data_IF_461984091080
#
_entry.id   IF_461984091080
#
_cell.length_a   1.000
_cell.length_b   1.000
_cell.length_c   1.000
_cell.angle_alpha   90.00
_cell.angle_beta   90.00
_cell.angle_gamma   90.00
#
_symmetry.space_group_name_H-M   'P 1'
#
loop_
_entity.id
_entity.type
_entity.pdbx_description
1 polymer ?
#
# COMPACT_ATOMS: atom_id res chain seq x y z
N UNK A 1 16.02 -4.93 -8.48
CA UNK A 1 15.78 -6.12 -6.84
C UNK A 1 16.50 -6.98 -6.47
N UNK A 2 16.51 -7.14 -5.16
CA UNK A 2 17.97 -7.82 -4.43
C UNK A 2 17.85 -9.40 -4.83
N UNK A 3 19.01 -10.22 -5.18
CA UNK A 3 19.00 -11.13 -5.94
C UNK A 3 18.61 -12.11 -4.63
N UNK A 4 19.10 -13.41 -5.13
CA UNK A 4 18.69 -14.49 -4.46
C UNK A 4 19.91 -14.32 -3.19
N UNK A 5 21.24 -14.07 -3.82
CA UNK A 5 22.45 -14.29 -3.49
C UNK A 5 22.53 -12.86 -1.92
N UNK A 6 21.93 -11.56 -2.73
CA UNK A 6 21.81 -10.36 -1.87
C UNK A 6 20.81 -10.59 -0.43
N UNK A 7 19.92 -11.18 -0.72
CA UNK A 7 18.94 -11.77 0.57
C UNK A 7 19.50 -12.73 1.54
N UNK A 8 20.25 -13.50 1.11
CA UNK A 8 21.17 -14.79 2.09
C UNK A 8 22.29 -13.85 2.63
N UNK A 9 22.82 -13.09 2.18
CA UNK A 9 23.94 -12.33 3.07
C UNK A 9 23.21 -11.12 4.09
N UNK A 10 22.46 -9.88 3.68
CA UNK A 10 20.98 -9.88 4.53
C UNK A 10 20.85 -10.41 5.59
N UNK A 11 20.28 -11.92 5.58
CA UNK A 11 20.15 -12.75 6.77
C UNK A 11 21.25 -12.79 7.40
N UNK A 12 22.41 -13.34 6.85
CA UNK A 12 23.81 -13.69 7.51
C UNK A 12 23.95 -12.34 8.82
N UNK A 13 23.87 -11.14 8.08
CA UNK A 13 23.98 -10.04 8.75
C UNK A 13 23.11 -9.45 9.96
N UNK A 14 21.97 -9.97 9.49
CA UNK A 14 21.05 -10.18 10.57
C UNK A 14 20.96 -10.77 11.72
N UNK A 15 21.31 -12.28 11.01
CA UNK A 15 21.63 -13.01 12.27
C UNK A 15 22.74 -12.72 13.32
N UNK A 16 23.98 -12.04 12.49
CA UNK A 16 24.79 -12.14 13.31
C UNK A 16 24.81 -10.68 14.15
N UNK A 17 23.91 -10.09 14.26
CA UNK A 17 23.59 -8.86 15.43
C UNK A 17 22.29 -9.39 16.55
N UNK A 18 21.94 -10.37 15.83
CA UNK A 18 21.47 -10.84 16.81
C UNK A 18 19.83 -10.87 16.59
N UNK A 19 19.22 -10.30 15.64
CA UNK A 19 17.95 -10.30 15.20
C UNK A 19 17.53 -11.52 14.91
N UNK A 20 16.15 -11.50 15.48
CA UNK A 20 15.05 -12.85 14.80
C UNK A 20 15.06 -12.63 13.41
N UNK A 21 15.58 -13.69 12.50
CA UNK A 21 15.19 -13.53 11.26
C UNK A 21 14.06 -14.13 10.74
N UNK A 22 13.28 -14.73 11.73
CA UNK A 22 11.58 -16.13 11.48
C UNK A 22 11.00 -15.67 10.58
N UNK A 23 10.51 -14.09 10.70
CA UNK A 23 9.89 -12.97 9.87
C UNK A 23 9.91 -13.26 8.36
N UNK A 24 11.55 -12.99 8.30
CA UNK A 24 11.91 -12.62 7.07
C UNK A 24 12.18 -14.27 6.33
N UNK A 25 12.92 -15.18 6.77
CA UNK A 25 12.94 -16.67 6.07
C UNK A 25 11.26 -16.92 6.07
N UNK A 26 10.41 -16.55 6.87
CA UNK A 26 8.70 -16.44 6.11
C UNK A 26 8.61 -15.82 4.69
N UNK A 27 8.61 -14.32 4.72
CA UNK A 27 8.60 -13.45 3.86
C UNK A 27 9.01 -14.08 2.48
N UNK A 28 10.51 -14.66 2.61
CA UNK A 28 10.99 -15.59 1.33
C UNK A 28 10.01 -16.55 1.00
N UNK A 29 10.19 -17.11 1.75
CA UNK A 29 8.76 -18.41 0.97
C UNK A 29 8.02 -18.24 0.27
N UNK A 30 6.85 -16.97 0.90
CA UNK A 30 6.06 -16.42 0.50
C UNK A 30 5.91 -16.05 -0.90
N UNK A 31 7.24 -15.16 -0.97
CA UNK A 31 8.03 -14.77 -2.72
C UNK A 31 8.29 -15.80 -3.40
N UNK A 32 9.17 -16.69 -2.81
CA UNK A 32 9.21 -18.33 -3.85
C UNK A 32 7.86 -18.82 -4.19
N UNK A 33 6.38 -19.11 -3.23
CA UNK A 33 5.55 -19.21 -3.91
C UNK A 33 4.88 -18.09 -4.75
N UNK A 34 5.17 -16.71 -4.98
CA UNK A 34 4.37 -16.02 -5.57
C UNK A 34 3.13 -15.13 -4.80
N UNK A 35 3.09 -15.58 -3.15
CA UNK A 35 2.11 -14.98 -2.36
C UNK A 35 2.50 -13.70 -1.98
N UNK A 36 3.70 -13.40 -1.72
CA UNK A 36 4.03 -11.96 -1.48
C UNK A 36 2.86 -10.92 -2.51
N UNK A 37 2.12 -10.73 -2.89
CA UNK A 37 1.51 -9.71 -4.00
C UNK A 37 2.88 -10.11 -5.46
N UNK A 38 1.88 -10.22 -6.31
CA UNK A 38 2.99 -10.55 -7.38
C UNK A 38 3.11 -9.46 -7.61
N UNK A 39 4.40 -8.81 -8.39
CA UNK A 39 4.69 -7.52 -9.19
C UNK A 39 4.10 -7.26 -10.44
N UNK A 40 3.42 -8.53 -11.01
CA UNK A 40 2.49 -8.32 -12.18
C UNK A 40 1.27 -7.33 -12.02
N UNK A 41 0.52 -6.71 -10.69
CA UNK A 41 -0.03 -5.93 -11.59
C UNK A 41 -0.15 -4.52 -10.37
N UNK A 42 1.47 -4.67 -10.17
CA UNK A 42 2.17 -3.43 -10.32
C UNK A 42 2.59 -2.67 -11.29
N UNK A 43 2.85 -3.56 -12.37
CA UNK A 43 3.48 -3.06 -13.76
C UNK A 43 2.34 -1.87 -14.23
N UNK A 44 0.79 -1.88 -14.09
CA UNK A 44 -0.31 -1.74 -14.22
C UNK A 44 -0.38 -0.12 -13.74
N UNK A 45 0.25 -0.33 -12.83
CA UNK A 45 0.45 0.93 -11.58
C UNK A 45 1.84 1.76 -12.01
N UNK A 46 2.59 1.57 -12.31
CA UNK A 46 3.97 2.19 -12.84
C UNK A 46 3.43 3.23 -13.85
N UNK A 47 2.38 3.72 -14.49
CA UNK A 47 2.25 4.70 -15.70
C UNK A 47 1.36 5.58 -14.79
N UNK A 48 1.24 5.72 -13.58
CA UNK A 48 0.70 6.79 -12.90
C UNK A 48 1.32 7.60 -12.49
N UNK A 49 2.66 7.73 -12.52
CA UNK A 49 3.46 8.89 -11.56
C UNK A 49 3.46 9.85 -11.67
N UNK A 50 2.79 10.74 -12.51
CA UNK A 50 2.63 12.18 -12.94
C UNK A 50 1.54 12.95 -12.26
N UNK A 51 0.76 12.14 -11.35
CA UNK A 51 -0.62 12.89 -10.74
C UNK A 51 -0.59 13.21 -9.32
N UNK A 52 0.44 12.72 -8.46
CA UNK A 52 0.81 13.37 -7.43
C UNK A 52 1.31 13.90 -6.53
N UNK A 53 1.41 14.97 -7.09
CA UNK A 53 2.08 16.28 -6.48
C UNK A 53 1.17 17.46 -5.70
N UNK A 54 0.52 16.78 -4.63
CA UNK A 54 0.10 17.67 -3.68
C UNK A 54 0.36 17.20 -2.11
N UNK A 55 0.83 16.07 -1.51
CA UNK A 55 1.08 15.76 -0.49
C UNK A 55 2.62 16.39 0.35
N UNK A 56 3.04 17.18 -0.07
CA UNK A 56 4.06 17.44 0.19
C UNK A 56 3.97 18.58 1.20
N UNK A 57 3.04 19.05 1.46
CA UNK A 57 2.91 20.86 2.23
C UNK A 57 2.96 20.12 3.83
N UNK A 58 2.48 19.11 3.70
CA UNK A 58 2.25 18.87 5.49
C UNK A 58 3.35 18.50 6.33
N UNK A 59 4.76 17.78 5.26
CA UNK A 59 6.11 17.47 5.99
C UNK A 59 6.58 18.20 6.28
N UNK A 60 6.74 19.36 5.42
CA UNK A 60 7.50 20.78 5.07
C UNK A 60 7.19 21.76 6.55
N UNK A 61 6.03 21.41 6.96
CA UNK A 61 5.54 22.36 8.04
C UNK A 61 5.67 22.22 9.45
N UNK A 62 6.31 20.82 9.83
CA UNK A 62 6.94 20.46 11.10
C UNK A 62 8.20 20.57 10.69
N UNK A 63 9.24 20.56 9.78
CA UNK A 63 10.58 20.19 10.11
C UNK A 63 10.81 22.00 9.87
N UNK A 64 9.97 22.74 9.58
CA UNK A 64 10.03 24.03 9.48
C UNK A 64 10.28 25.01 10.98
N UNK A 65 8.90 24.15 11.79
CA UNK A 65 8.80 24.46 13.23
C UNK A 65 9.75 24.15 14.24
N UNK A 66 10.05 22.79 14.24
CA UNK A 66 11.00 22.52 15.01
C UNK A 66 12.51 22.42 14.90
N UNK A 67 13.32 22.81 13.43
CA UNK A 67 14.58 23.03 13.17
C UNK A 67 14.72 24.78 12.34
N UNK A 68 14.77 25.80 13.39
CA UNK A 68 15.44 26.81 12.83
C UNK A 68 16.80 26.90 12.02
N UNK A 69 16.86 27.55 10.69
CA UNK A 69 18.21 27.80 10.48
C UNK A 69 19.54 27.24 10.55
N UNK A 70 19.31 25.73 10.41
CA UNK A 70 20.62 24.72 10.08
C UNK A 70 20.70 23.92 9.18
N UNK A 71 19.92 23.55 8.55
CA UNK A 71 19.73 22.47 7.35
C UNK A 71 19.67 22.86 5.89
N UNK A 72 20.21 23.81 5.25
CA UNK A 72 20.31 24.06 3.50
C UNK A 72 21.40 22.85 2.97
N UNK A 73 21.65 22.47 3.97
CA UNK A 73 22.85 21.37 2.72
C UNK A 73 22.29 19.56 2.76
N UNK A 74 20.88 19.37 3.72
CA UNK A 74 20.53 18.36 3.62
C UNK A 74 19.49 17.89 3.14
N UNK A 75 18.53 19.09 2.51
CA UNK A 75 17.35 19.10 1.97
C UNK A 75 17.16 18.52 0.91
N UNK A 76 18.41 18.57 -0.28
CA UNK A 76 18.70 18.41 -1.79
C UNK A 76 18.76 16.50 -1.90
N UNK A 77 19.11 16.00 -0.36
CA UNK A 77 19.26 14.60 -0.68
C UNK A 77 17.52 13.81 -0.70
N UNK A 78 17.09 14.59 0.94
CA UNK A 78 15.42 13.82 0.98
C UNK A 78 14.59 14.03 -0.41
N UNK A 79 15.05 15.07 -0.72
CA UNK A 79 13.70 15.61 -2.17
C UNK A 79 14.14 14.20 -2.89
N UNK A 80 14.90 13.42 -3.49
CA UNK A 80 15.03 12.52 -4.22
C UNK A 80 14.45 11.01 -3.18
N UNK A 81 14.79 10.73 -2.31
CA UNK A 81 14.06 9.77 -1.23
C UNK A 81 12.26 9.93 -1.52
N UNK A 82 11.93 11.36 -0.98
CA UNK A 82 10.83 11.54 -1.49
C UNK A 82 9.83 11.43 -2.72
N UNK A 83 10.58 11.87 -3.72
CA UNK A 83 10.34 12.31 -5.55
C UNK A 83 9.72 10.58 -5.55
N UNK A 84 9.86 9.66 -5.33
CA UNK A 84 9.75 8.39 -5.72
C UNK A 84 8.16 7.69 -5.00
N UNK A 85 7.71 8.41 -4.73
CA UNK A 85 6.29 8.40 -3.79
C UNK A 85 5.51 7.80 -4.32
N UNK A 86 5.47 6.20 -4.49
CA UNK A 86 4.63 5.42 -5.60
C UNK A 86 3.11 5.87 -4.63
N UNK A 87 2.42 5.71 -5.64
CA UNK A 87 0.95 6.27 -5.04
C UNK A 87 0.47 4.92 -4.58
N UNK A 88 0.04 4.79 -3.13
CA UNK A 88 -0.60 3.69 -2.63
C UNK A 88 -1.15 2.89 -2.95
N UNK A 89 -1.37 1.29 -3.65
CA UNK A 89 -1.59 0.77 -4.45
C UNK A 89 -3.30 0.41 -4.20
N UNK A 90 -3.72 1.27 -2.40
CA UNK A 90 -5.26 0.75 -2.06
C UNK A 90 -5.74 2.40 -2.80
N UNK A 91 -4.80 3.35 -2.75
CA UNK A 91 -5.40 4.45 -3.21
C UNK A 91 -5.83 4.47 -4.79
N UNK A 92 -4.85 3.95 -5.76
CA UNK A 92 -5.40 3.77 -6.72
C UNK A 92 -5.63 3.00 -7.71
N UNK A 93 -6.49 2.05 -6.61
CA UNK A 93 -7.14 0.89 -6.96
C UNK A 93 -8.65 1.52 -6.49
N UNK A 94 -8.99 2.04 -5.44
CA UNK A 94 -10.02 2.97 -4.91
C UNK A 94 -10.12 4.53 -6.04
N UNK A 95 -9.49 4.74 -6.34
CA UNK A 95 -9.59 6.08 -7.75
C UNK A 95 -10.30 5.19 -8.80
N UNK A 96 -9.36 4.06 -9.45
CA UNK A 96 -10.16 3.60 -10.39
C UNK A 96 -11.30 3.14 -10.36
N UNK A 97 -11.95 2.40 -8.84
CA UNK A 97 -13.22 1.77 -8.72
C UNK A 97 -14.15 3.09 -8.76
N UNK A 98 -13.68 4.12 -8.13
CA UNK A 98 -14.64 5.13 -7.90
C UNK A 98 -14.97 5.87 -9.07
N UNK A 99 -14.24 6.13 -10.32
CA UNK A 99 -14.00 6.69 -11.25
C UNK A 99 -15.52 5.45 -12.23
N UNK A 100 -15.29 5.12 -11.90
CA UNK A 100 -16.30 3.91 -12.55
C UNK A 100 -15.63 3.78 -13.79
N UNK A 101 -14.56 3.85 -14.51
CA UNK A 101 -14.21 3.34 -15.66
C UNK A 101 -13.76 2.03 -15.71
N UNK A 102 -14.52 1.21 -16.96
CA UNK A 102 -13.88 0.13 -17.15
C UNK A 102 -13.25 0.22 -17.93
N UNK A 103 -11.99 0.20 -17.99
CA UNK A 103 -11.04 0.16 -19.46
C UNK A 103 -11.01 -1.40 -19.19
N UNK A 104 -10.72 -2.01 -20.25
CA UNK A 104 -10.00 -3.10 -20.51
C UNK A 104 -8.97 -3.49 -20.09
N UNK A 105 -8.78 -4.65 -18.94
CA UNK A 105 -7.00 -4.59 -18.13
C UNK A 105 -6.88 -3.62 -17.60
N UNK A 106 -8.07 -2.52 -16.54
CA UNK A 106 -7.71 -1.89 -15.80
C UNK A 106 -7.81 -2.92 -14.31
N UNK A 107 -7.46 -2.47 -12.86
CA UNK A 107 -8.01 -2.83 -11.92
C UNK A 107 -9.01 -3.41 -11.33
N UNK A 108 -10.24 -2.52 -12.01
CA UNK A 108 -11.35 -3.02 -12.06
C UNK A 108 -12.04 -4.26 -12.51
N UNK A 109 -10.87 -5.09 -13.61
CA UNK A 109 -11.82 -6.33 -14.03
C UNK A 109 -11.23 -7.55 -12.97
N UNK A 110 -10.70 -7.09 -12.21
CA UNK A 110 -9.96 -8.52 -11.58
C UNK A 110 -10.63 -7.96 -9.72
N UNK A 111 -11.90 -7.16 -9.78
CA UNK A 111 -12.48 -7.25 -8.42
C UNK A 111 -13.80 -7.68 -8.90
N UNK A 112 -14.53 -8.23 -7.99
CA UNK A 112 -15.94 -9.04 -8.17
C UNK A 112 -16.68 -7.99 -7.49
N UNK A 113 -17.79 -7.82 -8.24
CA UNK A 113 -18.79 -6.69 -7.96
C UNK A 113 -20.51 -7.33 -7.91
N UNK A 114 -20.95 -6.94 -6.27
CA UNK A 114 -21.86 -7.69 -6.01
C UNK A 114 -22.84 -6.30 -5.63
N UNK A 115 -23.88 -6.73 -6.27
CA UNK A 115 -25.16 -5.75 -5.69
C UNK A 115 -26.24 -6.37 -5.33
N UNK A 116 -26.22 -5.74 -3.62
CA UNK A 116 -27.37 -6.65 -2.57
C UNK A 116 -29.21 -6.39 -3.04
N UNK A 117 -28.90 -5.12 -4.04
CA UNK A 117 -30.42 -4.86 -4.75
C UNK A 117 -31.15 -5.86 -6.04
N UNK A 118 -29.88 -6.21 -6.67
CA UNK A 118 -29.67 -7.01 -7.55
C UNK A 118 -30.31 -8.38 -7.53
N UNK A 119 -30.52 -9.13 -8.63
CA UNK A 119 -30.86 -10.77 -7.57
C UNK A 119 -30.25 -11.61 -7.87
N UNK A 120 -29.81 -12.18 -7.04
CA UNK A 120 -28.88 -13.29 -6.33
C UNK A 120 -28.38 -13.76 -8.03
N UNK A 121 -27.19 -13.99 -8.18
CA UNK A 121 -26.09 -14.07 -9.33
C UNK A 121 -26.32 -13.73 -10.75
N UNK A 122 -27.37 -12.80 -10.76
CA UNK A 122 -27.26 -11.64 -11.98
C UNK A 122 -25.94 -11.10 -12.00
N UNK A 123 -24.85 -11.21 -13.63
CA UNK A 123 -24.08 -10.25 -13.40
C UNK A 123 -24.51 -8.75 -13.02
N UNK A 124 -24.01 -8.16 -12.37
CA UNK A 124 -24.61 -6.72 -12.14
C UNK A 124 -24.20 -6.13 -12.95
N UNK A 125 -25.46 -5.22 -14.34
CA UNK A 125 -25.38 -4.37 -14.91
C UNK A 125 -24.35 -2.98 -14.61
N UNK A 126 -23.02 -3.16 -15.08
CA UNK A 126 -22.01 -2.44 -14.45
C UNK A 126 -22.44 -0.89 -14.03
N UNK A 127 -23.46 -0.28 -13.66
CA UNK A 127 -24.01 0.89 -13.49
C UNK A 127 -22.73 1.30 -12.13
N UNK A 128 -21.84 1.53 -12.99
CA UNK A 128 -20.53 2.32 -12.29
C UNK A 128 -20.60 3.73 -12.84
N UNK A 129 -21.48 4.50 -11.87
CA UNK A 129 -20.83 5.93 -11.83
C UNK A 129 -19.49 6.00 -11.42
N UNK A 130 -19.57 7.87 -11.43
CA UNK A 130 -18.43 8.25 -10.55
C UNK A 130 -18.76 8.15 -9.38
N UNK A 131 -18.17 7.29 -8.19
CA UNK A 131 -18.76 7.17 -7.02
C UNK A 131 -18.33 8.36 -6.08
N UNK A 132 -19.53 8.78 -4.93
CA UNK A 132 -18.44 10.13 -4.08
C UNK A 132 -18.07 9.06 -3.16
N UNK A 133 -19.02 8.32 -2.48
CA UNK A 133 -18.37 8.03 -1.04
C UNK A 133 -18.12 6.27 -1.15
N UNK A 134 -17.09 5.75 -0.68
CA UNK A 134 -16.67 4.59 -0.57
C UNK A 134 -16.29 4.12 1.12
N UNK A 135 -16.76 2.89 1.37
CA UNK A 135 -16.05 1.94 2.81
C UNK A 135 -15.37 1.45 2.18
N UNK A 136 -13.91 1.47 2.43
CA UNK A 136 -12.67 0.54 2.34
C UNK A 136 -12.66 -0.64 3.87
N UNK A 137 -12.83 -2.18 2.99
CA UNK A 137 -12.10 -2.83 4.70
C UNK A 137 -10.99 -3.71 4.28
N UNK A 138 -10.03 -3.43 4.61
CA UNK A 138 -8.34 -4.09 4.79
C UNK A 138 -8.65 -5.32 5.42
N UNK A 139 -8.55 -6.36 4.88
CA UNK A 139 -8.73 -7.94 5.61
C UNK A 139 -7.13 -8.54 5.86
N UNK A 140 -6.85 -8.57 7.12
CA UNK A 140 -5.57 -9.30 7.47
C UNK A 140 -4.63 -8.39 7.63
N UNK A 141 -4.76 -7.30 8.29
CA UNK A 141 -4.12 -5.64 8.72
C UNK A 141 -4.39 -5.09 7.66
N UNK A 142 -4.36 -3.98 8.58
CA UNK A 142 -4.49 -2.48 8.10
C UNK A 142 -3.60 -0.95 8.99
N UNK A 143 -2.99 -0.32 8.00
CA UNK A 143 -1.69 0.80 8.09
C UNK A 143 -2.33 2.05 8.30
N UNK A 144 -2.11 2.85 9.29
CA UNK A 144 -2.33 4.20 9.52
C UNK A 144 -1.69 5.28 7.98
N UNK A 145 -0.73 4.62 7.14
CA UNK A 145 -0.02 5.38 6.32
C UNK A 145 -0.89 4.96 5.06
N UNK A 146 -2.11 4.32 5.09
CA UNK A 146 -3.05 3.72 3.96
C UNK A 146 -4.14 4.87 4.35
N UNK A 147 -4.32 4.64 5.41
CA UNK A 147 -5.61 5.47 5.59
C UNK A 147 -5.28 6.50 5.63
N UNK A 148 -4.56 7.45 5.89
CA UNK A 148 -3.63 8.71 5.55
C UNK A 148 -3.77 9.24 3.86
N UNK A 149 -3.20 8.28 3.50
CA UNK A 149 -3.41 8.19 2.09
C UNK A 149 -4.59 8.01 1.48
N UNK A 150 -5.21 7.52 1.70
CA UNK A 150 -6.90 7.96 1.28
C UNK A 150 -7.36 9.41 1.54
N UNK A 151 -7.04 9.21 2.88
CA UNK A 151 -7.78 10.93 3.20
C UNK A 151 -7.41 11.96 2.15
N UNK A 152 -5.97 12.11 2.03
CA UNK A 152 -4.89 12.88 1.29
C UNK A 152 -5.30 12.90 0.05
N UNK A 153 -5.96 11.52 -0.55
CA UNK A 153 -6.19 11.72 -1.84
C UNK A 153 -7.80 12.15 -1.84
N UNK A 154 -8.45 11.65 -1.12
CA UNK A 154 -10.12 11.99 -1.37
C UNK A 154 -9.87 13.44 -1.42
N UNK A 155 -9.29 14.18 -0.24
CA UNK A 155 -9.46 15.48 -0.07
C UNK A 155 -8.72 16.33 -1.06
N UNK A 156 -7.98 15.82 -1.81
CA UNK A 156 -7.19 16.55 -2.80
C UNK A 156 -8.29 16.29 -4.67
N UNK A 157 -8.85 15.43 -4.57
CA UNK A 157 -10.13 15.65 -5.73
C UNK A 157 -10.56 16.96 -5.81
N UNK A 158 -10.73 17.21 -7.31
CA UNK A 158 -11.20 18.22 -8.11
C UNK A 158 -12.76 18.31 -7.51
N UNK A 159 -13.49 16.93 -7.04
CA UNK A 159 -15.11 16.76 -6.46
C UNK A 159 -14.46 16.11 -5.26
N UNK A 160 -15.14 16.72 -4.01
CA UNK A 160 -14.82 15.98 -2.61
C UNK A 160 -15.26 15.27 -2.10
N UNK A 161 -14.41 13.56 -2.10
CA UNK A 161 -15.01 12.14 -1.79
C UNK A 161 -14.89 11.58 -0.67
N UNK A 162 -15.88 11.22 0.02
CA UNK A 162 -15.91 10.34 1.32
C UNK A 162 -15.79 8.82 1.34
N UNK A 163 -14.32 8.76 2.01
CA UNK A 163 -13.66 7.50 2.17
C UNK A 163 -13.54 7.12 3.70
N UNK A 164 -14.21 6.10 4.31
CA UNK A 164 -14.05 5.55 5.31
C UNK A 164 -13.23 4.31 5.12
N UNK A 165 -12.32 3.89 5.88
CA UNK A 165 -11.21 3.13 5.97
C UNK A 165 -11.44 2.33 7.33
N UNK A 166 -11.52 1.04 7.24
CA UNK A 166 -11.66 0.47 7.94
C UNK A 166 -10.77 -1.04 7.69
N UNK A 167 -10.17 -1.76 9.24
CA UNK A 167 -9.25 -2.88 8.58
C UNK A 167 -9.90 -3.68 9.75
N UNK A 168 -9.87 -4.77 9.47
CA UNK A 168 -9.43 -6.11 11.22
C UNK A 168 -8.57 -5.67 11.98
N UNK A 169 -7.59 -5.14 11.38
CA UNK A 169 -6.70 -5.03 13.18
C UNK A 169 -6.34 -4.07 11.82
N UNK A 170 -5.64 -2.81 13.03
CA UNK A 170 -4.28 -1.71 12.43
C UNK A 170 -3.36 -1.57 13.34
N UNK A 171 -1.89 -2.62 12.45
CA UNK A 171 -1.00 -2.45 12.52
C UNK A 171 0.23 -1.30 12.30
N UNK A 172 1.28 -1.48 13.97
CA UNK A 172 2.44 -1.30 13.42
C UNK A 172 3.44 -2.36 12.51
N UNK A 173 4.45 -1.63 11.82
CA UNK A 173 5.47 -2.11 10.97
C UNK A 173 5.91 -3.47 11.82
N UNK A 174 5.90 -3.15 12.91
CA UNK A 174 6.63 -3.84 14.35
C UNK A 174 5.72 -5.08 14.59
N UNK A 175 4.30 -4.71 15.11
CA UNK A 175 3.47 -5.79 15.28
C UNK A 175 3.13 -7.14 13.99
N UNK A 176 3.30 -5.83 12.65
CA UNK A 176 2.78 -7.02 11.39
C UNK A 176 3.77 -7.94 11.58
N UNK A 177 5.89 -7.82 11.57
CA UNK A 177 6.26 -9.00 11.57
C UNK A 177 7.02 -9.76 12.56
N UNK A 178 6.18 -9.21 14.05
CA UNK A 178 6.22 -10.30 15.02
C UNK A 178 4.94 -11.55 14.30
N UNK A 179 3.79 -10.93 13.67
CA UNK A 179 2.90 -11.87 12.99
C UNK A 179 3.35 -13.21 12.12
N UNK A 180 4.37 -12.44 11.48
CA UNK A 180 5.12 -13.24 10.08
C UNK A 180 5.79 -13.95 11.07
N UNK A 181 6.61 -13.40 11.95
CA UNK A 181 7.58 -14.50 12.66
C UNK A 181 6.67 -15.99 13.22
N UNK A 182 5.51 -15.24 13.62
CA UNK A 182 4.88 -16.25 14.80
C UNK A 182 4.20 -17.43 13.48
N UNK A 183 4.15 -16.84 12.14
CA UNK A 183 3.47 -17.91 11.75
C UNK A 183 5.38 -18.37 10.42
N UNK A 184 5.63 -18.03 10.58
CA UNK A 184 7.62 -18.93 10.45
C UNK A 184 7.76 -19.60 10.96
N UNK A 185 7.74 -19.38 12.58
CA UNK A 185 7.80 -20.89 13.57
C UNK A 185 6.56 -21.68 13.83
N UNK A 186 5.67 -21.38 13.16
CA UNK A 186 4.68 -22.51 13.10
C UNK A 186 4.89 -23.25 11.85
N UNK A 187 4.74 -22.63 10.73
CA UNK A 187 5.24 -23.54 9.56
C UNK A 187 6.65 -23.95 9.38
N UNK A 188 7.75 -23.50 10.05
CA UNK A 188 8.97 -24.46 9.93
C UNK A 188 8.84 -25.78 11.19
N UNK A 189 7.66 -25.81 12.35
CA UNK A 189 7.70 -27.17 12.63
C UNK A 189 7.10 -27.91 11.84
N UNK A 190 7.69 -29.14 12.25
CA UNK A 190 7.32 -30.74 11.67
C UNK A 190 6.20 -31.13 12.51
#
# INVERSE_FOLDING_TARGET
MPTDSDLSQIEAALRESGADTTGFSYVRTLRKNNLAGGMKSASNFGALSQLAGSSQSNLLSWAEKTFGQGLSTVTKGVKNLLSGARRSPVVAALDSLMAGKSESGGPLDDFATFDPRGPPGGASDRSMGPYREAVVCMIGGGTYLEHEALQAWAASCASPRQVVYGATEILSAEAFLQQLADLGRQTSLP
#
